data_IF_051213746256
#
_entry.id   IF_051213746256
#
_cell.length_a   1.000
_cell.length_b   1.000
_cell.length_c   1.000
_cell.angle_alpha   90.00
_cell.angle_beta   90.00
_cell.angle_gamma   90.00
#
_symmetry.space_group_name_H-M   'P 1'
#
loop_
_entity.id
_entity.type
_entity.pdbx_description
1 polymer ?
#
# COMPACT_ATOMS: atom_id res chain seq x y z
N UNK A 1 -12.48 -39.18 -8.90
CA UNK A 1 -10.66 -39.40 -8.83
C UNK A 1 -10.53 -40.73 -9.68
N UNK A 2 -11.53 -42.14 -9.87
CA UNK A 2 -10.92 -43.16 -10.10
C UNK A 2 -10.99 -42.63 -11.93
N UNK A 3 -11.41 -41.99 -12.66
CA UNK A 3 -11.02 -41.42 -14.23
C UNK A 3 -10.18 -40.45 -14.23
N UNK A 4 -9.43 -40.13 -13.10
CA UNK A 4 -8.03 -38.70 -13.82
C UNK A 4 -7.15 -39.85 -13.49
N UNK A 5 -7.23 -41.40 -12.87
CA UNK A 5 -5.96 -42.06 -13.13
C UNK A 5 -5.91 -43.42 -14.40
N UNK A 6 -6.54 -43.16 -14.97
CA UNK A 6 -6.22 -43.33 -16.42
C UNK A 6 -5.80 -42.87 -17.68
N UNK A 7 -5.90 -41.43 -17.22
CA UNK A 7 -4.95 -40.56 -18.04
C UNK A 7 -3.76 -40.94 -17.88
N UNK A 8 -3.37 -41.13 -16.59
CA UNK A 8 -1.43 -41.03 -16.25
C UNK A 8 -0.88 -42.68 -16.36
N UNK A 9 -1.87 -43.82 -16.87
CA UNK A 9 -1.18 -44.24 -17.29
C UNK A 9 -1.06 -45.22 -18.62
N UNK A 10 -1.24 -44.28 -19.53
CA UNK A 10 -0.87 -44.45 -20.77
C UNK A 10 -0.21 -43.83 -21.82
N UNK A 11 1.02 -43.10 -20.87
CA UNK A 11 2.16 -42.38 -22.02
C UNK A 11 3.17 -43.10 -21.66
N UNK A 12 4.03 -43.55 -22.21
CA UNK A 12 5.31 -44.11 -22.62
C UNK A 12 6.11 -43.17 -22.24
N UNK A 13 7.23 -42.75 -20.81
CA UNK A 13 8.40 -42.10 -20.98
C UNK A 13 9.86 -42.13 -22.02
N UNK A 14 9.54 -42.88 -22.84
CA UNK A 14 10.32 -43.29 -24.05
C UNK A 14 10.56 -42.47 -25.22
N UNK A 15 8.89 -41.36 -24.67
CA UNK A 15 8.76 -40.79 -26.15
C UNK A 15 8.87 -38.97 -26.09
N UNK A 16 9.76 -38.75 -25.18
CA UNK A 16 9.74 -37.50 -25.19
C UNK A 16 11.25 -37.13 -25.97
N UNK A 17 11.08 -36.05 -27.00
CA UNK A 17 12.06 -35.93 -28.20
C UNK A 17 11.95 -34.50 -27.48
N UNK A 18 13.42 -34.36 -26.95
CA UNK A 18 14.19 -32.95 -26.74
C UNK A 18 14.47 -32.50 -27.84
N UNK A 19 13.65 -30.91 -28.03
CA UNK A 19 14.46 -30.56 -29.09
C UNK A 19 15.69 -29.42 -28.71
N UNK A 20 16.68 -29.71 -28.88
CA UNK A 20 17.82 -28.96 -28.43
C UNK A 20 18.00 -28.32 -30.67
N UNK A 21 18.09 -26.62 -30.05
CA UNK A 21 18.60 -26.03 -30.90
C UNK A 21 19.67 -25.57 -30.20
N UNK A 22 21.07 -26.10 -30.76
CA UNK A 22 22.53 -25.33 -30.79
C UNK A 22 22.59 -24.18 -31.65
N UNK A 23 22.70 -23.06 -31.08
CA UNK A 23 22.55 -21.87 -32.09
C UNK A 23 24.46 -21.54 -31.99
N UNK A 24 25.26 -21.80 -32.61
CA UNK A 24 26.54 -21.12 -32.60
C UNK A 24 26.64 -19.41 -33.23
N UNK A 25 26.89 -18.85 -32.55
CA UNK A 25 27.30 -18.15 -32.82
C UNK A 25 29.08 -17.48 -32.80
N UNK A 26 29.41 -17.12 -33.59
CA UNK A 26 30.92 -16.77 -34.10
C UNK A 26 31.44 -15.60 -33.62
N UNK A 27 32.15 -15.47 -32.54
CA UNK A 27 32.90 -14.30 -31.59
C UNK A 27 34.17 -13.47 -32.93
N UNK A 28 33.24 -12.43 -33.52
CA UNK A 28 34.16 -11.76 -34.24
C UNK A 28 34.58 -10.45 -33.35
N UNK A 29 36.25 -10.40 -32.90
CA UNK A 29 36.81 -9.60 -32.25
C UNK A 29 36.87 -8.39 -33.11
N UNK A 30 36.52 -6.92 -32.96
CA UNK A 30 37.14 -5.98 -33.80
C UNK A 30 37.56 -4.83 -33.01
N UNK A 31 38.69 -5.05 -32.88
CA UNK A 31 39.62 -4.06 -31.84
C UNK A 31 39.60 -2.63 -32.47
N UNK A 32 38.96 -1.62 -31.57
CA UNK A 32 38.88 0.04 -31.50
C UNK A 32 39.81 0.59 -30.96
N UNK A 33 40.75 1.18 -31.57
CA UNK A 33 41.60 1.80 -30.59
C UNK A 33 41.31 2.92 -30.67
N UNK A 34 41.14 3.52 -29.08
CA UNK A 34 40.25 5.08 -29.13
C UNK A 34 41.87 5.52 -28.56
N UNK A 35 42.21 6.85 -29.19
CA UNK A 35 43.06 7.27 -28.87
C UNK A 35 43.21 8.55 -28.09
N UNK A 36 43.43 8.49 -26.34
CA UNK A 36 43.83 9.48 -25.54
C UNK A 36 44.74 10.93 -25.81
N UNK A 37 43.74 11.96 -25.99
CA UNK A 37 44.98 13.14 -25.96
C UNK A 37 44.32 13.84 -24.53
N UNK A 38 46.14 14.01 -24.11
CA UNK A 38 45.59 14.67 -22.91
C UNK A 38 45.98 16.00 -23.22
N UNK A 39 45.67 17.12 -22.52
CA UNK A 39 45.27 18.16 -22.32
C UNK A 39 45.44 18.81 -21.11
N UNK A 40 47.11 19.57 -20.94
CA UNK A 40 47.43 20.13 -19.32
C UNK A 40 46.72 21.42 -19.66
N UNK A 41 46.67 22.37 -18.30
CA UNK A 41 46.23 23.75 -18.43
C UNK A 41 45.82 23.78 -16.63
N UNK A 42 47.14 24.64 -16.51
CA UNK A 42 47.36 24.97 -15.25
C UNK A 42 47.46 26.52 -15.15
N UNK A 43 46.42 27.30 -13.62
CA UNK A 43 46.47 28.40 -13.47
C UNK A 43 45.22 28.26 -12.27
N UNK A 44 45.27 28.32 -10.88
CA UNK A 44 45.85 29.59 -10.20
C UNK A 44 44.52 29.71 -9.12
N UNK A 45 44.71 29.34 -8.18
CA UNK A 45 44.10 30.10 -6.76
C UNK A 45 43.14 31.25 -6.77
N UNK A 46 41.99 30.83 -6.00
CA UNK A 46 42.21 31.72 -4.62
C UNK A 46 40.65 30.91 -3.42
N UNK A 47 41.13 31.59 -2.02
CA UNK A 47 40.77 30.79 -1.14
C UNK A 47 39.29 32.01 -0.57
N UNK A 48 37.92 30.54 -0.31
CA UNK A 48 37.19 31.50 0.45
C UNK A 48 36.47 30.52 1.25
N UNK A 49 36.45 30.10 2.21
CA UNK A 49 36.30 29.07 3.58
C UNK A 49 34.38 29.48 3.27
N UNK A 50 33.60 29.08 3.33
CA UNK A 50 31.78 28.72 3.70
C UNK A 50 31.84 27.20 4.14
N UNK A 51 30.85 26.44 4.95
CA UNK A 51 30.98 25.45 5.38
C UNK A 51 29.32 25.20 4.71
N UNK A 52 29.49 24.37 3.94
CA UNK A 52 28.69 23.35 2.85
C UNK A 52 28.31 22.52 3.73
N UNK A 53 26.94 22.41 4.77
CA UNK A 53 26.33 21.19 5.32
C UNK A 53 25.79 19.99 3.77
N UNK A 54 26.58 19.12 3.72
CA UNK A 54 26.69 17.99 3.01
C UNK A 54 24.69 17.56 3.47
N UNK A 55 23.80 18.48 2.72
CA UNK A 55 22.83 17.51 2.35
C UNK A 55 22.91 16.36 1.23
N UNK A 56 22.84 15.07 2.05
CA UNK A 56 22.79 13.85 0.87
C UNK A 56 21.75 13.94 -0.05
N UNK A 57 21.87 14.66 -1.16
CA UNK A 57 21.22 14.96 -1.94
C UNK A 57 21.11 13.04 -2.90
N UNK A 58 20.35 12.56 -2.18
CA UNK A 58 20.08 11.70 -2.92
C UNK A 58 19.43 11.74 -4.48
N UNK A 59 20.52 11.59 -5.18
CA UNK A 59 20.84 11.13 -6.78
C UNK A 59 19.52 10.15 -7.15
N UNK A 60 19.06 11.31 -7.97
CA UNK A 60 17.46 10.44 -8.56
C UNK A 60 17.87 9.62 -10.02
N UNK A 61 18.42 8.42 -9.40
CA UNK A 61 18.77 7.44 -10.48
C UNK A 61 17.68 7.42 -11.44
N UNK A 62 17.64 7.86 -12.35
CA UNK A 62 16.55 8.23 -13.75
C UNK A 62 15.58 7.73 -13.78
N UNK A 63 14.40 7.88 -12.93
CA UNK A 63 13.28 6.93 -12.95
C UNK A 63 12.26 6.71 -14.31
N UNK A 64 12.92 7.63 -15.15
CA UNK A 64 12.56 7.94 -16.44
C UNK A 64 13.98 7.39 -17.60
N UNK A 65 13.51 6.47 -18.33
CA UNK A 65 14.74 6.46 -19.21
C UNK A 65 14.34 5.85 -20.58
N UNK A 66 15.20 5.39 -21.60
CA UNK A 66 14.98 5.09 -22.08
C UNK A 66 15.59 3.68 -23.17
N UNK A 67 14.61 2.77 -23.51
CA UNK A 67 15.30 1.40 -24.31
C UNK A 67 14.63 1.16 -25.42
N UNK A 68 15.32 1.62 -26.37
CA UNK A 68 15.14 0.40 -27.92
C UNK A 68 14.80 1.63 -28.26
N UNK A 69 14.66 2.82 -28.43
CA UNK A 69 13.69 3.80 -28.63
C UNK A 69 12.85 4.11 -28.06
N UNK A 70 12.29 4.28 -27.31
CA UNK A 70 11.04 3.82 -25.96
C UNK A 70 11.58 4.54 -24.97
N UNK A 71 10.72 4.86 -24.22
CA UNK A 71 10.46 6.07 -23.39
C UNK A 71 9.87 4.77 -21.97
N UNK A 72 10.29 4.75 -21.11
CA UNK A 72 10.33 3.97 -19.80
C UNK A 72 10.27 4.60 -18.61
N UNK A 73 9.13 4.15 -17.97
CA UNK A 73 9.44 4.72 -16.20
C UNK A 73 9.66 3.49 -15.73
N UNK A 74 10.50 3.35 -15.11
CA UNK A 74 10.66 2.76 -13.69
C UNK A 74 10.88 2.97 -11.98
N UNK A 75 9.87 2.07 -11.57
CA UNK A 75 9.55 2.42 -10.67
C UNK A 75 11.06 1.53 -9.22
N UNK A 76 11.74 2.52 -8.69
CA UNK A 76 12.56 1.97 -7.91
C UNK A 76 12.61 2.66 -6.03
N UNK A 77 12.46 1.58 -5.32
CA UNK A 77 12.33 2.15 -4.32
C UNK A 77 13.30 1.24 -3.11
N UNK A 78 14.00 1.95 -1.89
CA UNK A 78 14.87 0.63 -1.09
C UNK A 78 13.45 0.18 -0.62
N UNK A 79 12.02 -0.08 -0.22
CA UNK A 79 11.35 -0.75 0.21
C UNK A 79 11.26 -1.94 -0.57
N UNK A 80 11.59 -1.93 -1.88
CA UNK A 80 11.52 -3.50 -2.67
C UNK A 80 13.09 -3.20 -3.36
N UNK A 81 13.62 -3.33 -2.32
CA UNK A 81 15.27 -3.85 -3.01
C UNK A 81 15.13 -4.73 -4.23
N UNK A 82 15.87 -4.94 -5.58
CA UNK A 82 16.12 -5.90 -6.48
C UNK A 82 15.39 -6.33 -7.05
N UNK A 83 13.92 -5.24 -6.81
CA UNK A 83 13.31 -5.68 -8.14
C UNK A 83 12.74 -4.36 -8.59
N UNK A 84 12.06 -3.51 -9.48
CA UNK A 84 11.10 -2.91 -10.20
C UNK A 84 10.69 -3.01 -11.10
N UNK A 85 9.55 -2.36 -11.15
CA UNK A 85 8.59 -2.90 -11.82
C UNK A 85 8.64 -1.50 -12.95
N UNK A 86 8.49 -1.86 -14.25
CA UNK A 86 8.79 -0.79 -15.49
C UNK A 86 7.05 -0.55 -16.48
N UNK A 87 7.03 0.15 -16.53
CA UNK A 87 5.74 0.80 -17.80
C UNK A 87 6.58 1.94 -18.94
N UNK A 88 5.91 1.46 -19.86
CA UNK A 88 5.97 1.81 -20.75
C UNK A 88 5.58 3.52 -21.09
N UNK A 89 6.07 4.49 -21.30
CA UNK A 89 5.57 5.67 -21.47
C UNK A 89 4.78 6.07 -22.56
N UNK A 90 3.77 6.61 -22.96
CA UNK A 90 3.10 6.85 -24.10
C UNK A 90 3.28 8.53 -23.82
N UNK A 91 2.85 9.49 -23.46
CA UNK A 91 3.07 11.07 -23.33
C UNK A 91 3.18 11.26 -21.19
N UNK A 92 4.12 12.19 -21.24
CA UNK A 92 4.37 13.05 -20.10
C UNK A 92 2.76 13.85 -20.15
N UNK A 93 1.83 14.00 -19.18
CA UNK A 93 0.86 14.70 -18.91
C UNK A 93 0.88 15.75 -17.74
N UNK A 94 1.79 15.86 -16.58
CA UNK A 94 2.10 16.49 -15.55
C UNK A 94 3.34 16.10 -14.66
N UNK A 95 4.11 17.00 -14.66
CA UNK A 95 5.04 16.67 -13.30
C UNK A 95 5.76 18.12 -12.92
N UNK A 96 5.07 18.13 -11.37
CA UNK A 96 5.49 19.42 -10.57
C UNK A 96 5.79 18.72 -9.65
N UNK A 97 5.98 19.71 -8.73
CA UNK A 97 6.26 19.95 -7.23
C UNK A 97 5.76 20.71 -6.47
N UNK A 98 4.57 19.71 -5.46
CA UNK A 98 4.30 20.23 -4.29
C UNK A 98 5.17 20.54 -2.90
N UNK A 99 3.81 21.21 -2.24
CA UNK A 99 4.62 21.33 -0.92
C UNK A 99 5.31 20.38 -0.57
N UNK A 100 4.59 19.17 -0.19
CA UNK A 100 4.47 17.82 -0.15
C UNK A 100 5.93 16.82 -0.58
N UNK A 101 5.37 16.81 -1.66
CA UNK A 101 6.18 15.76 -2.29
C UNK A 101 5.88 16.21 -3.90
N UNK A 102 6.95 15.24 -5.16
CA UNK A 102 6.44 15.37 -6.40
C UNK A 102 5.57 15.01 -7.24
N UNK A 103 4.52 15.16 -7.53
CA UNK A 103 3.86 14.78 -8.32
C UNK A 103 3.56 14.64 -10.19
N UNK A 104 3.72 13.56 -10.24
CA UNK A 104 3.61 13.17 -11.97
C UNK A 104 2.44 12.33 -12.44
N UNK A 105 2.25 12.68 -13.45
CA UNK A 105 1.28 12.05 -14.18
C UNK A 105 1.45 11.46 -15.72
N UNK A 106 1.30 10.74 -16.07
CA UNK A 106 1.76 10.19 -17.56
C UNK A 106 0.98 9.02 -18.13
N UNK A 107 0.54 9.36 -19.92
CA UNK A 107 0.06 7.99 -19.99
C UNK A 107 0.72 6.66 -19.90
N UNK A 108 0.48 5.59 -19.96
CA UNK A 108 1.11 4.53 -20.45
C UNK A 108 0.94 4.31 -21.70
N UNK A 109 2.16 3.48 -22.49
CA UNK A 109 1.19 2.55 -23.52
C UNK A 109 0.22 1.81 -23.02
N UNK A 110 -0.61 1.23 -23.62
CA UNK A 110 -2.04 0.31 -23.24
C UNK A 110 -1.21 -0.65 -22.75
N UNK A 111 -1.97 -1.71 -21.56
CA UNK A 111 -2.80 -1.78 -21.24
C UNK A 111 -3.54 -0.86 -19.76
N UNK A 112 -2.48 0.04 -19.12
CA UNK A 112 -2.53 0.60 -18.07
C UNK A 112 -3.45 2.52 -17.86
N UNK A 113 -3.33 3.03 -19.34
CA UNK A 113 -3.82 3.93 -19.28
C UNK A 113 -2.73 5.32 -18.74
N UNK A 114 -3.57 6.14 -17.56
CA UNK A 114 -2.84 7.06 -16.83
C UNK A 114 -2.22 6.47 -15.74
N UNK A 115 -1.30 7.03 -15.43
CA UNK A 115 0.00 6.91 -14.17
C UNK A 115 -0.09 7.96 -13.16
N UNK A 116 -0.56 7.82 -12.18
CA UNK A 116 -0.16 8.87 -11.14
C UNK A 116 1.17 8.35 -10.09
N UNK A 117 2.04 9.01 -10.25
CA UNK A 117 3.43 9.02 -9.35
C UNK A 117 3.42 10.01 -8.17
N UNK A 118 3.92 9.99 -6.99
CA UNK A 118 4.26 10.49 -5.95
C UNK A 118 5.13 10.13 -5.29
N UNK A 119 6.34 11.40 -5.30
CA UNK A 119 7.59 10.98 -5.60
C UNK A 119 8.69 9.64 -5.66
N UNK A 120 7.81 9.34 -6.69
CA UNK A 120 8.10 8.19 -8.08
C UNK A 120 7.57 6.57 -7.46
N UNK A 121 6.86 6.61 -7.43
CA UNK A 121 6.05 5.49 -6.46
C UNK A 121 4.36 5.75 -7.21
N UNK A 122 4.71 4.50 -7.73
CA UNK A 122 2.93 4.59 -8.35
C UNK A 122 2.13 4.18 -7.30
N UNK A 123 0.77 5.50 -7.60
CA UNK A 123 0.04 5.28 -6.53
C UNK A 123 -1.33 4.67 -7.46
N UNK A 124 -1.79 5.23 -8.55
CA UNK A 124 -3.07 4.55 -9.10
C UNK A 124 -3.04 4.35 -10.74
N UNK A 125 -3.12 3.55 -11.20
CA UNK A 125 -3.48 3.74 -13.21
C UNK A 125 -4.66 3.56 -13.11
N UNK A 126 -5.26 3.78 -14.60
CA UNK A 126 -6.67 3.67 -14.74
C UNK A 126 -7.35 2.14 -15.34
N UNK A 127 -5.98 1.39 -15.22
CA UNK A 127 -6.39 -0.24 -14.87
C UNK A 127 -7.28 -1.24 -14.01
N UNK A 128 -6.17 -0.88 -13.28
CA UNK A 128 -6.30 -2.20 -11.98
C UNK A 128 -6.48 -1.15 -10.60
N UNK A 129 -6.60 0.38 -10.51
CA UNK A 129 -7.25 0.63 -9.52
C UNK A 129 -8.27 0.24 -8.34
N UNK A 130 -9.15 -0.39 -9.17
CA UNK A 130 -10.57 -0.87 -8.70
C UNK A 130 -10.23 -1.78 -7.98
N UNK A 131 -9.07 -2.96 -8.30
CA UNK A 131 -8.75 -3.93 -6.95
C UNK A 131 -8.64 -3.15 -5.64
N UNK A 132 -7.94 -2.24 -5.56
CA UNK A 132 -7.17 -1.24 -4.63
C UNK A 132 -8.88 -0.62 -3.80
N UNK A 133 -9.36 0.19 -5.10
CA UNK A 133 -10.39 1.26 -4.19
C UNK A 133 -11.92 0.76 -3.53
N UNK A 134 -11.88 -0.42 -4.08
CA UNK A 134 -13.25 -1.70 -4.34
C UNK A 134 -13.02 -2.27 -2.68
N UNK A 135 -11.53 -2.78 -2.43
CA UNK A 135 -11.53 -3.69 -1.59
C UNK A 135 -11.23 -2.86 -0.23
N UNK A 136 -10.50 -1.68 -0.36
CA UNK A 136 -10.16 -0.86 1.03
C UNK A 136 -11.09 -0.20 1.03
N UNK A 137 -12.35 0.20 0.32
CA UNK A 137 -13.59 0.87 0.91
C UNK A 137 -14.43 -0.70 1.45
N UNK A 138 -14.78 -1.52 0.84
CA UNK A 138 -15.81 -2.49 0.62
C UNK A 138 -15.65 -3.47 1.68
N UNK A 139 -14.38 -3.82 2.39
CA UNK A 139 -14.01 -4.55 3.55
C UNK A 139 -14.45 -4.41 4.66
N UNK A 140 -14.07 -2.50 5.08
CA UNK A 140 -14.92 -1.81 6.20
C UNK A 140 -16.34 -2.02 5.98
N UNK A 141 -16.54 -1.36 5.14
CA UNK A 141 -18.05 -1.09 4.67
C UNK A 141 -19.29 -1.94 4.65
N UNK A 142 -19.00 -3.04 4.07
CA UNK A 142 -19.49 -4.00 4.17
C UNK A 142 -19.71 -5.29 5.42
N UNK A 143 -18.51 -5.23 6.09
CA UNK A 143 -18.72 -5.88 7.33
C UNK A 143 -19.40 -4.86 8.11
N UNK A 144 -19.85 -3.27 8.67
CA UNK A 144 -20.04 -2.58 9.09
C UNK A 144 -22.16 -2.74 8.94
N UNK A 145 -22.53 -2.88 9.44
CA UNK A 145 -24.34 -3.27 9.63
C UNK A 145 -24.86 -1.87 9.08
N UNK A 146 -24.35 -0.65 9.51
CA UNK A 146 -25.46 0.27 8.47
C UNK A 146 -24.55 1.95 8.99
N UNK A 147 -23.27 1.95 8.17
CA UNK A 147 -22.09 2.70 8.59
C UNK A 147 -22.80 4.49 7.75
N UNK A 148 -22.87 5.18 8.06
CA UNK A 148 -23.44 6.69 8.49
C UNK A 148 -22.31 7.76 8.49
N UNK A 149 -21.42 7.84 9.10
CA UNK A 149 -20.27 8.92 8.67
C UNK A 149 -18.75 8.12 8.30
N UNK A 150 -18.65 8.78 7.58
CA UNK A 150 -16.81 7.94 7.10
C UNK A 150 -16.15 8.92 7.00
N UNK A 151 -15.01 8.77 7.43
CA UNK A 151 -13.41 9.39 7.09
C UNK A 151 -12.76 8.78 6.16
N UNK A 152 -12.36 9.41 5.22
CA UNK A 152 -11.10 9.02 4.54
C UNK A 152 -9.98 10.09 4.72
N UNK A 153 -8.35 9.16 5.41
CA UNK A 153 -7.30 9.98 5.06
C UNK A 153 -6.59 9.62 4.06
N UNK A 154 -5.82 10.70 3.66
CA UNK A 154 -5.34 10.41 2.03
C UNK A 154 -7.08 10.69 0.83
N UNK A 155 -6.58 9.65 0.06
CA UNK A 155 -7.19 9.29 -1.21
C UNK A 155 -7.36 10.54 -1.89
N UNK A 156 -6.62 11.29 -2.66
CA UNK A 156 -6.53 12.62 -2.88
C UNK A 156 -6.85 12.28 -4.34
N UNK A 157 -6.89 11.32 -5.05
CA UNK A 157 -7.54 11.08 -6.35
C UNK A 157 -9.27 10.95 -6.57
N UNK A 158 -9.27 10.35 -5.63
CA UNK A 158 -11.06 10.85 -5.95
C UNK A 158 -11.28 9.13 -5.57
N UNK A 159 -10.68 8.00 -5.36
CA UNK A 159 -11.30 6.96 -5.89
C UNK A 159 -12.23 6.03 -4.84
N UNK A 160 -11.54 5.86 -3.61
CA UNK A 160 -12.05 5.76 -2.34
C UNK A 160 -13.43 6.71 -2.08
N UNK A 161 -13.36 7.83 -2.07
CA UNK A 161 -14.67 8.63 -2.13
C UNK A 161 -15.82 8.03 -3.27
N UNK A 162 -15.45 8.06 -4.29
CA UNK A 162 -16.34 7.48 -5.25
C UNK A 162 -16.99 5.99 -5.03
N UNK A 163 -16.00 5.34 -4.16
CA UNK A 163 -16.89 3.87 -4.02
C UNK A 163 -17.74 3.58 -2.73
N UNK A 164 -17.16 4.84 -1.62
CA UNK A 164 -17.94 4.57 -0.84
C UNK A 164 -19.58 5.43 -0.62
N UNK A 165 -19.21 6.44 -1.77
CA UNK A 165 -20.39 7.14 -2.62
C UNK A 165 -21.74 5.77 -2.75
N UNK A 166 -20.79 4.62 -3.42
CA UNK A 166 -22.14 3.71 -3.51
C UNK A 166 -22.86 3.08 -2.27
N UNK A 167 -22.64 3.54 -1.26
CA UNK A 167 -23.49 3.10 -0.01
C UNK A 167 -24.10 3.92 0.24
N UNK A 168 -25.79 3.93 -0.33
CA UNK A 168 -26.85 4.68 0.24
C UNK A 168 -27.10 5.01 1.34
N UNK A 169 -26.45 4.15 2.79
CA UNK A 169 -26.99 4.13 4.35
C UNK A 169 -25.86 5.60 4.48
N UNK A 170 -24.69 5.98 3.74
CA UNK A 170 -23.82 6.83 3.86
C UNK A 170 -24.37 8.72 4.17
N UNK A 171 -24.38 9.23 5.24
CA UNK A 171 -25.08 9.91 5.34
C UNK A 171 -24.11 11.24 5.32
N UNK A 172 -22.72 11.13 5.72
CA UNK A 172 -21.58 12.32 5.67
C UNK A 172 -19.95 11.24 5.29
N UNK A 173 -19.30 12.01 3.97
CA UNK A 173 -18.05 11.47 3.83
C UNK A 173 -17.31 12.70 4.45
N UNK A 174 -16.07 12.90 5.00
CA UNK A 174 -15.27 13.56 5.22
C UNK A 174 -13.80 12.63 4.91
N UNK A 175 -13.04 13.88 3.79
CA UNK A 175 -11.83 13.57 3.44
C UNK A 175 -11.12 14.65 3.75
N UNK A 176 -9.49 14.41 4.24
CA UNK A 176 -8.91 14.80 4.99
C UNK A 176 -7.58 14.21 3.79
N UNK A 177 -7.09 15.61 3.07
CA UNK A 177 -6.19 14.93 1.58
C UNK A 177 -5.32 16.15 2.64
N UNK A 178 -3.43 16.05 2.58
CA UNK A 178 -2.96 16.90 2.72
C UNK A 178 -2.24 18.02 1.70
N UNK A 179 -2.49 17.43 0.46
CA UNK A 179 -1.62 18.03 -0.36
C UNK A 179 -3.03 17.89 -1.75
N UNK A 180 -3.18 19.64 -1.65
CA UNK A 180 -4.57 19.86 -2.80
C UNK A 180 -3.84 19.60 -4.42
N UNK A 181 -2.26 19.57 -4.55
CA UNK A 181 -2.18 19.17 -5.99
C UNK A 181 -2.27 17.88 -6.56
N UNK A 182 -2.68 16.94 -5.36
CA UNK A 182 -3.08 15.38 -5.79
C UNK A 182 -4.39 15.53 -6.38
N UNK A 183 -5.41 16.15 -5.78
CA UNK A 183 -6.75 16.47 -5.93
C UNK A 183 -6.90 16.84 -6.96
N UNK A 184 -6.31 18.12 -7.64
CA UNK A 184 -6.35 18.79 -8.90
C UNK A 184 -5.66 17.92 -9.99
N UNK A 185 -4.82 16.46 -9.85
CA UNK A 185 -4.13 16.11 -10.45
C UNK A 185 -5.43 14.99 -10.65
N UNK A 186 -6.08 14.27 -10.24
CA UNK A 186 -6.76 13.76 -9.61
C UNK A 186 -7.82 13.89 -10.29
N UNK A 187 -8.84 14.40 -10.32
CA UNK A 187 -9.76 15.55 -11.18
C UNK A 187 -9.45 15.51 -12.74
N UNK A 188 -8.33 16.37 -12.77
CA UNK A 188 -7.95 16.67 -14.38
C UNK A 188 -7.60 15.36 -14.94
N UNK A 189 -7.08 14.56 -14.65
CA UNK A 189 -6.07 13.25 -15.38
C UNK A 189 -6.98 11.91 -15.61
N UNK A 190 -7.88 11.63 -14.07
CA UNK A 190 -8.49 10.95 -13.54
C UNK A 190 -9.83 11.34 -13.69
N UNK A 191 -10.48 11.44 -14.39
CA UNK A 191 -12.15 11.83 -13.95
C UNK A 191 -13.12 10.76 -13.62
N UNK A 192 -12.62 9.79 -14.20
CA UNK A 192 -13.73 8.82 -13.87
C UNK A 192 -13.39 8.01 -12.50
N UNK A 193 -12.25 8.24 -11.89
CA UNK A 193 -11.84 7.66 -10.65
C UNK A 193 -11.79 9.29 -9.69
N UNK A 194 -12.15 10.40 -9.97
CA UNK A 194 -12.66 11.47 -9.43
C UNK A 194 -14.17 11.97 -9.13
N UNK A 195 -14.89 11.08 -10.14
CA UNK A 195 -16.41 11.36 -10.45
C UNK A 195 -16.93 11.41 -9.75
N UNK A 196 -16.92 11.53 -8.20
CA UNK A 196 -17.69 11.74 -6.69
C UNK A 196 -17.03 12.57 -5.92
N UNK A 197 -16.39 13.62 -6.14
CA UNK A 197 -16.15 15.13 -5.48
C UNK A 197 -17.09 16.11 -5.32
N UNK A 198 -17.81 16.17 -6.45
CA UNK A 198 -18.83 16.61 -6.22
C UNK A 198 -20.89 16.37 -5.48
N UNK A 199 -20.68 15.25 -5.39
CA UNK A 199 -21.30 14.26 -4.48
C UNK A 199 -21.57 15.18 -2.80
N UNK A 200 -22.71 15.75 -2.44
CA UNK A 200 -22.94 16.81 -1.42
C UNK A 200 -22.76 15.90 0.07
N UNK A 201 -22.46 14.93 0.01
CA UNK A 201 -22.09 14.19 1.48
C UNK A 201 -20.75 14.30 1.66
N UNK A 202 -19.81 14.70 0.37
CA UNK A 202 -18.25 15.13 0.74
C UNK A 202 -17.80 16.35 1.19
N UNK A 203 -17.13 16.17 2.00
CA UNK A 203 -16.55 16.99 2.76
C UNK A 203 -15.32 17.58 3.14
N UNK A 204 -14.92 18.31 1.67
CA UNK A 204 -12.79 18.10 2.04
C UNK A 204 -12.51 18.86 3.23
N UNK A 205 -11.87 18.46 3.85
CA UNK A 205 -10.47 18.96 4.74
C UNK A 205 -9.26 19.00 3.93
N UNK A 206 -8.56 20.09 3.61
CA UNK A 206 -7.36 20.46 3.24
C UNK A 206 -6.33 19.98 4.62
N UNK A 207 -5.46 19.26 4.89
CA UNK A 207 -4.75 18.82 6.27
C UNK A 207 -4.12 17.73 6.50
N UNK A 208 -3.61 17.79 7.69
CA UNK A 208 -3.20 16.67 8.07
C UNK A 208 -3.76 15.78 8.93
N UNK A 209 -3.85 14.54 8.32
CA UNK A 209 -5.12 13.79 8.54
C UNK A 209 -5.30 13.11 9.92
N UNK A 210 -3.58 13.01 10.43
CA UNK A 210 -3.20 12.44 12.02
C UNK A 210 -3.54 13.56 12.71
N UNK A 211 -3.58 14.80 12.52
CA UNK A 211 -4.11 16.20 13.50
C UNK A 211 -5.56 15.76 13.24
N UNK A 212 -6.30 15.94 12.04
CA UNK A 212 -7.42 16.18 12.19
C UNK A 212 -8.32 14.55 12.87
N UNK A 213 -7.50 13.44 12.79
CA UNK A 213 -8.69 12.49 13.50
C UNK A 213 -8.45 12.56 15.01
N UNK A 214 -6.91 13.13 15.15
CA UNK A 214 -6.73 13.15 16.30
C UNK A 214 -7.72 14.06 17.89
N UNK A 215 -8.37 15.10 17.05
CA UNK A 215 -9.54 15.81 17.71
C UNK A 215 -10.69 15.70 17.52
N UNK A 216 -10.96 14.18 17.04
CA UNK A 216 -12.36 13.54 17.29
C UNK A 216 -12.48 12.34 18.42
N UNK A 217 -14.09 12.42 18.48
CA UNK A 217 -14.12 11.30 19.49
C UNK A 217 -15.66 10.54 19.52
N UNK A 218 -15.81 9.34 18.78
CA UNK A 218 -16.97 8.65 18.45
C UNK A 218 -18.35 9.31 17.70
N UNK A 219 -17.22 9.76 16.30
CA UNK A 219 -17.63 10.50 15.42
C UNK A 219 -18.04 9.36 14.69
N UNK A 220 -17.10 8.85 13.82
CA UNK A 220 -17.03 7.72 12.71
C UNK A 220 -17.41 6.52 12.43
N UNK A 221 -18.43 6.06 12.18
CA UNK A 221 -19.13 4.24 12.24
C UNK A 221 -17.25 3.70 11.06
N UNK A 222 -16.91 4.44 10.09
CA UNK A 222 -15.57 3.79 9.37
C UNK A 222 -14.60 4.96 9.03
N UNK A 223 -13.21 4.64 9.35
CA UNK A 223 -12.39 5.41 9.02
C UNK A 223 -11.57 4.23 8.35
N UNK A 224 -10.99 5.05 7.17
CA UNK A 224 -10.30 4.23 6.09
C UNK A 224 -9.08 5.38 5.64
N UNK A 225 -7.44 4.86 5.96
CA UNK A 225 -6.13 5.43 6.04
C UNK A 225 -5.82 4.71 4.29
N UNK A 226 -5.89 5.74 3.12
CA UNK A 226 -5.74 5.52 1.81
C UNK A 226 -4.31 6.23 2.13
N UNK A 227 -3.14 5.70 2.69
CA UNK A 227 -2.14 6.68 2.72
C UNK A 227 -0.70 5.87 1.96
N UNK A 228 0.04 6.75 1.07
CA UNK A 228 1.17 6.32 0.40
C UNK A 228 2.19 5.25 1.57
N UNK A 229 3.03 4.64 0.90
CA UNK A 229 4.14 3.89 1.71
C UNK A 229 4.76 4.86 3.47
N UNK A 230 5.34 3.90 4.04
CA UNK A 230 5.43 5.36 5.43
C UNK A 230 6.59 5.63 5.30
N UNK A 231 6.77 7.00 4.35
CA UNK A 231 7.68 7.67 4.12
C UNK A 231 6.95 8.82 4.16
N UNK A 232 8.54 10.11 3.68
CA UNK A 232 7.81 11.62 3.68
C UNK A 232 6.50 12.15 4.57
N UNK A 233 5.28 12.49 4.33
CA UNK A 233 4.54 12.62 5.07
C UNK A 233 3.33 11.63 6.07
N UNK A 234 3.41 10.79 5.19
CA UNK A 234 2.78 9.40 5.57
C UNK A 234 3.23 8.24 6.95
N UNK A 235 4.68 8.92 6.87
CA UNK A 235 5.16 8.10 8.61
C UNK A 235 4.60 8.15 9.42
N UNK A 236 3.49 9.48 9.92
CA UNK A 236 3.00 9.39 11.28
C UNK A 236 1.61 8.64 11.23
N UNK A 237 1.16 8.09 10.20
CA UNK A 237 -0.11 6.88 9.72
C UNK A 237 0.44 5.64 10.31
N UNK A 238 1.68 5.50 10.92
CA UNK A 238 2.28 4.18 11.42
C UNK A 238 2.47 4.01 12.33
N UNK A 239 2.12 5.25 13.33
CA UNK A 239 2.26 5.26 14.51
C UNK A 239 1.37 4.38 15.83
N UNK A 240 1.71 4.19 16.97
CA UNK A 240 0.81 3.50 18.23
C UNK A 240 -0.29 5.29 18.24
N UNK A 241 0.23 5.79 18.79
CA UNK A 241 -0.67 7.41 18.86
C UNK A 241 -1.69 7.72 17.41
N UNK A 242 -1.74 7.22 16.09
CA UNK A 242 -2.38 7.38 15.06
C UNK A 242 -3.28 5.82 15.46
N UNK A 243 -3.28 4.85 15.24
CA UNK A 243 -4.09 3.85 15.90
C UNK A 243 -4.95 4.01 17.20
N UNK A 244 -4.38 4.65 18.23
CA UNK A 244 -4.98 5.14 19.51
C UNK A 244 -5.83 6.50 19.06
N UNK A 245 -5.59 7.14 18.52
CA UNK A 245 -6.44 8.21 18.00
C UNK A 245 -7.46 7.85 16.88
N UNK A 246 -7.48 7.35 16.00
CA UNK A 246 -8.64 6.98 15.36
C UNK A 246 -9.27 5.77 16.18
N UNK A 247 -8.85 5.15 16.98
CA UNK A 247 -10.13 4.09 17.93
C UNK A 247 -10.70 5.02 19.05
N UNK A 248 -10.32 6.14 19.28
CA UNK A 248 -11.04 7.50 19.53
C UNK A 248 -12.05 7.92 19.27
N UNK A 249 -11.40 8.17 17.46
CA UNK A 249 -12.78 8.82 17.02
C UNK A 249 -13.92 8.10 16.97
N UNK A 250 -13.62 6.45 16.61
CA UNK A 250 -14.95 5.44 16.16
C UNK A 250 -15.56 5.59 17.16
N UNK A 251 -17.08 5.33 16.55
CA UNK A 251 -18.20 4.82 17.63
C UNK A 251 -17.91 3.52 17.80
N UNK A 252 -18.90 3.08 18.74
CA UNK A 252 -19.27 1.38 19.37
C UNK A 252 -19.69 0.70 17.78
N UNK A 253 -18.78 -0.37 17.53
CA UNK A 253 -19.27 -1.06 16.47
C UNK A 253 -18.23 -0.75 15.07
N UNK A 254 -17.69 0.68 15.65
CA UNK A 254 -16.61 0.93 14.16
C UNK A 254 -15.67 0.77 13.64
N UNK A 255 -15.51 0.46 12.63
CA UNK A 255 -14.02 -0.12 11.88
C UNK A 255 -12.83 1.12 11.19
N UNK A 256 -11.55 0.75 11.32
CA UNK A 256 -10.32 1.02 10.63
C UNK A 256 -10.08 0.43 9.61
N UNK A 257 -9.85 0.34 8.32
CA UNK A 257 -8.95 -0.14 7.29
C UNK A 257 -7.67 0.48 7.10
N UNK A 258 -6.45 0.23 6.80
CA UNK A 258 -5.57 0.88 6.71
C UNK A 258 -4.89 0.06 5.62
N UNK A 259 -4.19 0.76 4.66
CA UNK A 259 -3.64 0.08 3.72
C UNK A 259 -2.25 -0.35 4.84
N UNK A 260 -1.70 -1.87 4.56
CA UNK A 260 -0.40 -2.56 5.46
C UNK A 260 0.39 -3.74 4.57
N UNK A 261 1.16 -2.89 3.38
CA UNK A 261 1.65 -3.90 2.69
C UNK A 261 1.60 -4.80 2.44
N UNK A 262 2.77 -5.42 1.33
CA UNK A 262 2.58 -6.54 1.02
C UNK A 262 3.27 -7.52 2.12
N UNK A 263 2.54 -9.08 1.60
CA UNK A 263 2.91 -10.31 2.74
C UNK A 263 4.28 -10.30 2.05
N UNK A 264 4.91 -10.37 0.87
CA UNK A 264 6.02 -10.67 0.24
C UNK A 264 7.34 -10.53 0.83
N UNK A 265 7.11 -8.92 1.15
CA UNK A 265 8.38 -7.97 1.57
C UNK A 265 8.55 -7.67 3.21
N UNK A 266 7.49 -6.80 3.85
CA UNK A 266 7.17 -6.20 4.86
C UNK A 266 5.86 -7.01 6.00
N UNK A 267 6.69 -8.37 6.24
CA UNK A 267 6.18 -8.98 7.38
C UNK A 267 6.23 -8.47 8.62
N UNK A 268 7.39 -8.10 8.96
CA UNK A 268 8.09 -7.73 9.84
C UNK A 268 7.49 -6.36 10.47
N UNK A 269 6.96 -5.59 9.48
CA UNK A 269 6.38 -4.60 9.82
C UNK A 269 4.56 -4.66 9.76
N UNK A 270 4.01 -5.78 9.30
CA UNK A 270 2.67 -6.08 8.91
C UNK A 270 2.39 -6.55 10.70
N UNK A 271 3.60 -7.37 10.99
CA UNK A 271 3.16 -7.96 12.44
C UNK A 271 3.39 -7.07 13.59
N UNK A 272 4.27 -5.84 13.60
CA UNK A 272 4.36 -5.01 14.19
C UNK A 272 2.89 -4.49 14.29
N UNK A 273 2.55 -3.73 13.11
CA UNK A 273 1.31 -2.51 13.54
C UNK A 273 0.16 -3.71 13.37
N UNK A 274 -0.36 -5.10 13.33
CA UNK A 274 -1.12 -5.75 14.13
C UNK A 274 -0.99 -6.09 15.44
N UNK A 275 0.08 -6.28 15.79
CA UNK A 275 0.35 -6.09 17.35
C UNK A 275 0.33 -5.04 18.10
N UNK A 276 0.70 -3.74 17.55
CA UNK A 276 0.28 -2.95 18.17
C UNK A 276 -1.56 -2.47 17.92
N UNK A 277 -2.12 -2.50 16.80
CA UNK A 277 -3.62 -2.54 17.15
C UNK A 277 -4.24 -3.29 17.68
N UNK A 278 -3.91 -4.40 18.19
CA UNK A 278 -4.43 -5.99 18.81
C UNK A 278 -4.49 -5.59 20.35
N UNK A 279 -3.43 -4.46 21.04
CA UNK A 279 -3.63 -3.77 21.97
C UNK A 279 -4.93 -2.62 22.34
N UNK A 280 -5.78 -2.55 21.67
CA UNK A 280 -6.37 -0.99 21.59
C UNK A 280 -7.30 -1.58 20.69
N UNK A 281 -7.71 -2.73 20.08
CA UNK A 281 -9.09 -2.79 18.97
C UNK A 281 -9.71 -4.10 19.77
N UNK A 282 -10.92 -4.43 19.39
CA UNK A 282 -11.40 -5.65 20.36
C UNK A 282 -11.20 -7.34 19.44
N UNK A 283 -10.68 -6.54 17.54
CA UNK A 283 -10.90 -7.43 16.69
C UNK A 283 -9.19 -6.74 15.63
N UNK A 284 -8.48 -7.18 15.43
CA UNK A 284 -7.59 -6.92 13.91
C UNK A 284 -7.37 -8.08 12.90
N UNK A 285 -7.70 -7.95 11.81
CA UNK A 285 -7.63 -9.12 10.84
C UNK A 285 -6.45 -8.14 9.63
N UNK A 286 -6.11 -8.98 9.28
CA UNK A 286 -5.12 -8.81 7.88
C UNK A 286 -6.24 -9.30 6.65
N UNK A 287 -5.84 -8.56 5.69
CA UNK A 287 -6.69 -9.01 4.46
C UNK A 287 -5.95 -8.66 2.75
N UNK A 288 -5.52 -9.03 2.19
CA UNK A 288 -5.00 -8.29 0.45
C UNK A 288 -6.00 -8.43 -0.16
N UNK A 289 -5.29 -7.82 -1.85
CA UNK A 289 -5.75 -7.39 -2.55
C UNK A 289 -4.43 -8.08 -3.62
N UNK A 290 -4.79 -7.77 -5.40
CA UNK A 290 -4.27 -8.39 -6.67
C UNK A 290 -4.17 -6.84 -6.82
N UNK A 291 -3.14 -6.77 -7.63
CA UNK A 291 -3.12 -5.30 -7.59
C UNK A 291 -1.04 -5.06 -8.69
N UNK A 292 -1.76 -5.47 -10.40
CA UNK A 292 -0.38 -5.37 -10.71
C UNK A 292 0.28 -4.58 -10.72
N UNK A 293 -0.12 -3.26 -10.53
CA UNK A 293 1.31 -2.31 -10.37
C UNK A 293 1.67 -1.50 -9.25
N UNK A 294 1.25 -2.47 -8.17
CA UNK A 294 1.70 -1.84 -6.80
C UNK A 294 3.26 -3.45 -6.67
N UNK A 295 4.00 -2.94 -5.86
CA UNK A 295 5.46 -4.06 -5.63
C UNK A 295 4.66 -5.38 -5.22
N UNK A 296 5.33 -6.36 -5.76
CA UNK A 296 4.98 -8.23 -5.86
C UNK A 296 3.55 -8.04 -6.09
N UNK A 297 2.41 -7.43 -6.98
CA UNK A 297 1.67 -7.70 -7.77
C UNK A 297 0.20 -7.77 -6.91
N UNK A 298 0.71 -7.09 -5.48
CA UNK A 298 -0.64 -7.27 -4.52
C UNK A 298 -0.07 -6.44 -3.37
N UNK A 299 -1.22 -6.27 -2.65
CA UNK A 299 -1.24 -5.01 -1.31
C UNK A 299 -2.06 -5.46 -0.18
N UNK A 300 -1.59 -5.27 0.63
CA UNK A 300 -2.74 -5.67 2.05
C UNK A 300 -3.47 -4.72 3.49
N UNK A 301 -4.37 -5.16 3.89
CA UNK A 301 -5.00 -3.87 4.73
C UNK A 301 -4.93 -4.96 5.85
N UNK A 302 -5.02 -3.68 7.17
CA UNK A 302 -4.86 -4.02 8.35
C UNK A 302 -6.29 -3.36 8.86
N UNK A 303 -7.34 -4.45 9.11
CA UNK A 303 -8.96 -4.01 9.91
C UNK A 303 -8.94 -4.12 11.10
N UNK A 304 -9.23 -3.33 11.46
CA UNK A 304 -9.38 -2.84 13.00
C UNK A 304 -11.03 -2.81 13.21
N UNK A 305 -11.62 -2.86 14.54
CA UNK A 305 -12.50 -2.63 14.98
C UNK A 305 -13.03 -2.92 16.18
N UNK A 306 -14.31 -2.37 16.44
CA UNK A 306 -14.57 -2.02 18.01
C UNK A 306 -15.81 -2.96 17.57
N UNK A 307 -16.11 -3.76 19.18
CA UNK A 307 -17.32 -4.32 19.40
C UNK A 307 -18.54 -3.31 19.79
N UNK A 308 -19.84 -3.86 18.90
CA UNK A 308 -20.88 -3.41 19.45
C UNK A 308 -21.25 -3.20 20.90
N UNK A 309 -21.58 -1.76 21.27
CA UNK A 309 -21.70 -1.80 23.22
C UNK A 309 -22.76 -2.51 23.01
N UNK A 310 -22.54 -3.56 24.44
CA UNK A 310 -23.95 -4.41 25.58
C UNK A 310 -24.24 -3.04 26.05
N UNK A 311 -25.45 -2.97 26.25
CA UNK A 311 -26.20 -2.30 27.79
C UNK A 311 -25.55 -3.44 28.91
N UNK A 312 -24.98 -2.79 30.10
CA UNK A 312 -24.70 -3.26 31.03
C UNK A 312 -25.56 -3.48 31.41
N UNK A 313 -25.68 -4.45 31.84
CA UNK A 313 -26.75 -5.04 33.16
C UNK A 313 -25.67 -5.40 33.80
N UNK A 314 -25.70 -4.44 35.29
CA UNK A 314 -24.70 -4.10 36.21
C UNK A 314 -25.17 -5.36 37.38
N UNK A 315 -24.84 -6.52 37.14
CA UNK A 315 -24.87 -8.05 37.55
C UNK A 315 -24.44 -9.02 37.38
N UNK A 316 -22.44 -8.73 37.25
CA UNK A 316 -21.98 -10.55 36.53
C UNK A 316 -20.76 -10.22 37.49
N UNK A 317 -20.76 -10.39 38.69
CA UNK A 317 -19.74 -11.40 39.32
C UNK A 317 -19.11 -12.71 39.03
N UNK A 318 -17.89 -12.94 38.01
CA UNK A 318 -17.89 -13.72 36.58
C UNK A 318 -16.47 -14.33 36.58
N UNK A 319 -16.19 -15.54 37.10
CA UNK A 319 -15.16 -16.88 37.13
C UNK A 319 -14.36 -16.99 35.63
N UNK A 320 -13.24 -17.18 35.90
CA UNK A 320 -12.40 -17.01 35.18
C UNK A 320 -12.65 -17.61 33.21
N UNK A 321 -13.58 -18.49 33.76
CA UNK A 321 -14.42 -19.15 32.15
C UNK A 321 -15.18 -18.08 31.43
N UNK A 322 -16.39 -17.59 32.06
CA UNK A 322 -17.47 -16.70 31.53
C UNK A 322 -16.12 -14.80 30.92
N UNK A 323 -15.00 -15.13 31.46
CA UNK A 323 -14.55 -13.72 30.71
C UNK A 323 -13.77 -14.29 29.53
N UNK A 324 -13.88 -15.33 29.38
CA UNK A 324 -13.22 -15.87 27.54
C UNK A 324 -14.21 -16.12 26.86
N UNK A 325 -15.67 -16.42 27.25
CA UNK A 325 -16.53 -16.82 26.12
C UNK A 325 -17.06 -15.09 25.90
N UNK A 326 -17.33 -14.06 26.74
CA UNK A 326 -17.13 -12.98 26.59
C UNK A 326 -16.21 -12.18 25.50
N UNK A 327 -15.34 -12.35 25.80
CA UNK A 327 -13.83 -11.88 24.67
C UNK A 327 -13.95 -12.22 23.45
N UNK A 328 -14.37 -13.79 23.44
CA UNK A 328 -14.30 -14.05 21.91
C UNK A 328 -15.64 -14.12 21.30
N UNK A 329 -16.82 -13.88 22.06
CA UNK A 329 -18.42 -13.01 21.72
C UNK A 329 -17.92 -11.90 20.82
N UNK A 330 -16.94 -11.14 21.26
CA UNK A 330 -16.37 -9.76 20.82
C UNK A 330 -16.16 -9.66 19.94
N UNK A 331 -14.95 -10.64 20.09
CA UNK A 331 -14.13 -10.76 18.67
C UNK A 331 -15.10 -11.59 17.25
N UNK A 332 -16.06 -11.90 17.25
CA UNK A 332 -16.78 -12.35 16.36
C UNK A 332 -17.54 -11.55 15.88
N UNK A 333 -18.30 -10.53 17.14
CA UNK A 333 -19.37 -9.41 16.63
C UNK A 333 -18.75 -8.73 15.75
N UNK A 334 -17.00 -8.31 16.19
CA UNK A 334 -15.94 -7.30 15.31
C UNK A 334 -15.79 -7.62 14.16
N UNK A 335 -15.47 -8.97 13.76
CA UNK A 335 -14.99 -9.76 12.96
C UNK A 335 -15.01 -8.71 11.33
N UNK A 336 -14.28 -8.99 10.53
CA UNK A 336 -14.31 -7.76 9.25
C UNK A 336 -14.57 -8.61 8.52
N UNK A 337 -14.35 -10.31 7.92
CA UNK A 337 -13.92 -11.42 7.47
C UNK A 337 -15.14 -11.89 7.11
N UNK A 338 -16.22 -11.49 7.38
CA UNK A 338 -17.20 -11.84 6.83
C UNK A 338 -18.40 -10.66 6.17
N UNK A 339 -18.87 -10.19 5.29
CA UNK A 339 -20.25 -9.06 4.89
C UNK A 339 -21.44 -9.28 5.74
N UNK A 340 -21.15 -8.42 6.13
CA UNK A 340 -22.66 -8.26 7.13
C UNK A 340 -24.23 -7.48 6.69
N UNK A 341 -23.51 -6.52 5.29
CA UNK A 341 -24.64 -6.20 4.29
C UNK A 341 -24.60 -6.40 2.85
N UNK A 342 -25.42 -6.53 2.59
CA UNK A 342 -25.58 -6.81 1.10
C UNK A 342 -25.63 -5.42 0.34
N UNK A 343 -24.63 -5.13 -0.63
CA UNK A 343 -25.00 -4.20 -2.00
C UNK A 343 -26.07 -4.58 -2.78
N UNK A 344 -26.57 -3.20 -2.77
CA UNK A 344 -27.87 -3.25 -4.15
C UNK A 344 -27.44 -3.47 -5.37
N UNK A 345 -28.39 -4.88 -6.19
CA UNK A 345 -27.60 -5.25 -6.89
C UNK A 345 -27.08 -4.14 -8.45
N UNK A 346 -27.64 -3.16 -8.34
CA UNK A 346 -26.94 -2.03 -9.38
C UNK A 346 -25.63 -1.74 -9.10
N UNK A 347 -25.26 -1.67 -7.79
CA UNK A 347 -24.28 -1.59 -7.37
C UNK A 347 -23.09 -2.59 -7.54
N UNK A 348 -23.33 -3.86 -7.07
CA UNK A 348 -22.83 -4.95 -7.84
C UNK A 348 -22.41 -5.51 -9.10
N UNK A 349 -23.11 -5.18 -9.86
CA UNK A 349 -23.20 -4.61 -11.49
C UNK A 349 -22.15 -3.91 -12.14
N UNK A 350 -21.86 -3.15 -11.15
CA UNK A 350 -20.68 -1.71 -11.52
C UNK A 350 -19.00 -2.05 -11.27
N UNK A 351 -19.27 -2.81 -9.65
CA UNK A 351 -18.21 -3.44 -9.16
C UNK A 351 -17.44 -4.53 -10.48
N UNK A 352 -15.73 -4.15 -10.25
CA UNK A 352 -14.82 -4.93 -11.28
C UNK A 352 -14.24 -5.48 -10.21
N UNK A 353 -13.82 -6.15 -9.25
CA UNK A 353 -13.10 -6.50 -8.57
C UNK A 353 -13.63 -7.06 -6.91
N UNK A 354 -14.84 -6.26 -5.99
CA UNK A 354 -14.88 -6.50 -5.21
C UNK A 354 -16.20 -7.72 -5.29
N UNK A 355 -16.51 -8.62 -4.46
CA UNK A 355 -17.71 -9.52 -4.15
C UNK A 355 -17.58 -9.96 -2.92
N UNK A 356 -18.62 -10.45 -2.36
CA UNK A 356 -18.14 -10.91 -1.26
C UNK A 356 -17.77 -12.34 -1.25
N UNK A 357 -17.56 -13.59 -1.77
CA UNK A 357 -16.64 -14.32 -2.23
C UNK A 357 -15.07 -13.86 -2.02
N UNK A 358 -14.98 -12.53 -2.89
CA UNK A 358 -13.72 -12.20 -2.62
C UNK A 358 -12.81 -11.35 -1.49
N UNK A 359 -14.56 -10.95 -0.82
CA UNK A 359 -14.21 -10.29 0.66
C UNK A 359 -13.61 -10.76 1.54
N UNK A 360 -14.17 -12.31 1.77
CA UNK A 360 -14.04 -13.67 2.40
C UNK A 360 -12.96 -13.83 1.85
N UNK A 361 -12.40 -14.46 0.62
CA UNK A 361 -10.90 -14.74 0.16
C UNK A 361 -9.88 -14.12 0.42
N UNK A 362 -10.36 -12.66 0.29
CA UNK A 362 -9.28 -12.13 1.27
C UNK A 362 -8.22 -11.97 2.58
N UNK A 363 -8.94 -12.72 3.43
CA UNK A 363 -8.44 -12.95 4.57
C UNK A 363 -7.67 -14.25 4.21
N UNK A 364 -8.27 -15.05 3.48
CA UNK A 364 -7.36 -16.45 3.47
C UNK A 364 -5.57 -16.24 2.76
N UNK A 365 -4.34 -16.25 4.06
CA UNK A 365 -3.55 -15.94 3.80
C UNK A 365 -2.27 -17.12 3.64
N UNK A 366 -1.53 -16.68 2.54
CA UNK A 366 -0.48 -17.78 1.97
C UNK A 366 0.34 -18.62 3.59
N UNK A 367 0.44 -19.86 4.09
CA UNK A 367 0.90 -20.66 5.08
C UNK A 367 1.99 -19.62 5.71
N UNK A 368 2.97 -19.10 5.22
CA UNK A 368 4.06 -18.47 6.11
C UNK A 368 3.81 -16.90 5.98
N UNK A 369 2.87 -16.14 5.61
CA UNK A 369 2.15 -15.43 6.25
C UNK A 369 1.38 -14.96 7.46
N UNK A 370 0.33 -16.03 7.39
CA UNK A 370 -0.33 -16.74 8.43
C UNK A 370 0.63 -17.15 9.32
N UNK A 371 1.54 -17.73 9.73
CA UNK A 371 2.31 -17.96 10.62
C UNK A 371 2.79 -16.96 11.54
N UNK A 372 3.38 -15.63 10.27
CA UNK A 372 4.19 -15.00 11.10
C UNK A 372 2.58 -13.86 11.83
N UNK A 373 1.55 -13.55 10.94
CA UNK A 373 0.85 -12.44 11.16
C UNK A 373 -0.26 -13.12 12.56
N UNK A 374 -0.13 -14.60 12.61
CA UNK A 374 -1.51 -15.25 13.94
C UNK A 374 -0.58 -15.95 14.84
N UNK A 375 0.23 -16.68 14.24
CA UNK A 375 1.17 -17.49 15.39
C UNK A 375 2.27 -17.57 15.71
N UNK A 376 3.03 -16.08 15.61
CA UNK A 376 3.71 -15.50 16.07
C UNK A 376 5.22 -16.19 15.47
N UNK A 377 5.35 -16.57 14.52
CA UNK A 377 6.44 -17.37 14.12
C UNK A 377 7.27 -15.78 13.47
N UNK A 378 8.53 -16.19 13.81
CA UNK A 378 9.57 -15.24 13.21
C UNK A 378 9.51 -15.40 11.73
N UNK A 379 9.84 -13.97 10.94
CA UNK A 379 10.41 -13.82 10.20
C UNK A 379 11.78 -14.08 9.68
N UNK A 380 11.61 -15.33 8.56
CA UNK A 380 12.71 -16.50 8.07
C UNK A 380 13.86 -15.18 7.14
N UNK A 381 14.32 -14.62 7.85
CA UNK A 381 15.26 -13.88 6.57
C UNK A 381 16.08 -14.80 6.41
N UNK A 382 16.79 -14.95 5.16
CA UNK A 382 17.92 -15.90 4.80
C UNK A 382 18.97 -15.37 5.18
N UNK A 383 20.20 -16.27 5.61
CA UNK A 383 21.32 -15.72 6.11
C UNK A 383 21.95 -14.38 5.35
N UNK A 384 21.93 -13.44 3.72
CA UNK A 384 22.48 -13.09 3.35
C UNK A 384 21.94 -11.76 3.43
N UNK A 385 20.55 -11.65 4.14
CA UNK A 385 19.87 -10.13 4.47
C UNK A 385 20.41 -9.92 5.60
N UNK A 386 20.80 -10.62 6.84
CA UNK A 386 21.48 -10.78 8.04
C UNK A 386 22.68 -9.09 8.04
N UNK A 387 23.74 -10.06 6.82
CA UNK A 387 25.20 -9.33 6.00
C UNK A 387 24.37 -7.90 5.94
N UNK A 388 23.58 -7.78 4.98
CA UNK A 388 23.57 -6.49 4.70
C UNK A 388 22.97 -5.06 5.55
N UNK A 389 21.97 -5.67 6.68
CA UNK A 389 21.45 -4.59 7.58
C UNK A 389 23.01 -4.68 8.74
N UNK A 390 23.74 -5.60 8.85
CA UNK A 390 24.53 -5.21 10.25
C UNK A 390 26.17 -3.99 9.15
N UNK A 391 25.68 -4.23 8.03
CA UNK A 391 26.75 -3.32 7.11
C UNK A 391 26.08 -1.79 7.23
N UNK A 392 24.78 -1.57 7.36
CA UNK A 392 24.17 -0.33 7.48
C UNK A 392 23.67 -0.21 9.05
N UNK A 393 24.13 -1.13 9.79
CA UNK A 393 24.15 -0.33 11.17
C UNK A 393 25.71 0.02 10.98
N UNK A 394 26.47 -0.98 11.25
CA UNK A 394 28.55 -0.55 10.74
C UNK A 394 28.33 0.74 10.78
N UNK A 395 27.43 1.05 9.28
CA UNK A 395 27.65 2.58 8.64
C UNK A 395 27.19 3.42 9.14
N UNK A 396 26.25 3.20 9.80
CA UNK A 396 25.79 4.50 11.10
C UNK A 396 26.52 4.82 12.05
N UNK A 397 27.23 3.75 12.56
CA UNK A 397 27.92 3.69 13.56
C UNK A 397 29.62 5.13 13.20
N UNK A 398 29.54 4.39 12.28
CA UNK A 398 31.12 5.38 11.38
C UNK A 398 30.85 6.32 10.80
N UNK A 399 29.63 7.02 11.13
CA UNK A 399 28.88 8.08 10.48
C UNK A 399 29.10 8.92 12.14
N UNK A 400 28.77 8.47 13.04
CA UNK A 400 28.40 8.89 14.56
C UNK A 400 29.40 9.19 14.89
N UNK A 401 30.53 8.39 14.81
CA UNK A 401 32.36 9.17 15.75
C UNK A 401 32.92 9.67 14.83
N UNK A 402 32.38 10.29 13.51
CA UNK A 402 32.58 11.47 13.07
C UNK A 402 32.24 12.92 13.30
N UNK A 403 31.10 12.79 13.73
CA UNK A 403 30.84 14.13 14.21
C UNK A 403 30.68 14.55 15.34
N UNK A 404 31.30 13.38 16.56
CA UNK A 404 31.70 13.78 18.34
C UNK A 404 33.54 13.86 18.12
N UNK A 405 33.96 14.36 17.30
CA UNK A 405 35.50 14.48 16.95
C UNK A 405 35.64 15.42 15.92
N UNK A 406 35.04 16.77 16.41
CA UNK A 406 35.44 18.60 15.56
C UNK A 406 35.13 19.64 16.32
#
# INVERSE_FOLDING_TARGET
WTRLRRCIQQHDPKKLVFFSTTSTSTTTTTTTTTTTTTTTSTSSSTSSSSSSSIRATTTATMAFHEINGKKWFTEINDQWRGQALSLQVDEMLFDERSKFQHVQVFRSKSPFGNVLLLDGVIQITDLDECAYQEMITHLPMCSHINPERVLVIGGGDGGVIREVCRHDCVKEIVICEIDKMVIEAGKKFFPKVAAAWEDKRVNLFCGDGAGFVAEKKGYFDIIICDSSDPVGPATSLFTEQFYESMRLALRPGGKVCTQAETTWLDLDLIQRLKNAASQRYDNVQYAYTQIPTYPCGMIGFLLCSLSPERKTSETATTEKGEVNEEKELRRTLAACDVPRRELPSKVLDQLKYYSKEMHSASFVLPAFARRVIYEGAEVERSNKTKIIDDEKAKSKETTKSKTDGE
#
